data_IF_845264609584
#
_entry.id   IF_845264609584
#
_cell.length_a   1.000
_cell.length_b   1.000
_cell.length_c   1.000
_cell.angle_alpha   90.00
_cell.angle_beta   90.00
_cell.angle_gamma   90.00
#
_symmetry.space_group_name_H-M   'P 1'
#
loop_
_entity.id
_entity.type
_entity.pdbx_description
1 polymer ?
#
# COMPACT_ATOMS: atom_id res chain seq x y z
N UNK A 1 -5.23 -22.00 11.37
CA UNK A 1 -5.84 -23.34 10.95
C UNK A 1 -6.96 -22.16 9.65
N UNK A 2 -7.74 -21.23 10.18
CA UNK A 2 -8.89 -20.47 9.61
C UNK A 2 -8.27 -19.98 8.52
N UNK A 3 -7.48 -19.26 9.06
CA UNK A 3 -6.66 -17.86 7.52
C UNK A 3 -6.23 -19.54 6.66
N UNK A 4 -5.61 -20.11 6.60
CA UNK A 4 -5.44 -21.15 5.76
C UNK A 4 -6.74 -21.38 5.08
N UNK A 5 -7.43 -21.48 5.65
CA UNK A 5 -8.75 -21.89 4.49
C UNK A 5 -9.90 -21.03 4.53
N UNK A 6 -9.12 -19.70 4.35
CA UNK A 6 -9.91 -18.25 4.32
C UNK A 6 -11.15 -18.40 4.68
N UNK A 7 -11.30 -18.55 5.76
CA UNK A 7 -12.68 -18.75 7.06
C UNK A 7 -12.01 -17.14 8.12
N UNK A 8 -12.47 -16.61 7.67
CA UNK A 8 -12.18 -14.89 7.95
C UNK A 8 -12.55 -14.62 9.01
N UNK A 9 -14.30 -14.78 9.12
CA UNK A 9 -15.42 -14.88 9.95
C UNK A 9 -15.39 -15.65 11.24
N UNK A 10 -14.60 -17.20 11.15
CA UNK A 10 -14.11 -17.65 12.06
C UNK A 10 -12.58 -17.08 12.69
N UNK A 11 -11.80 -16.97 12.12
CA UNK A 11 -10.39 -16.41 12.39
C UNK A 11 -10.43 -15.19 13.19
N UNK A 12 -11.83 -14.06 12.71
CA UNK A 12 -11.70 -13.20 13.52
C UNK A 12 -12.27 -13.18 15.02
N UNK A 13 -13.46 -14.21 14.93
CA UNK A 13 -14.40 -14.18 16.09
C UNK A 13 -13.17 -15.32 17.62
N UNK A 14 -12.21 -16.14 16.70
CA UNK A 14 -11.66 -16.82 17.95
C UNK A 14 -10.20 -16.01 18.19
N UNK A 15 -9.86 -14.97 17.68
CA UNK A 15 -8.80 -14.10 17.70
C UNK A 15 -8.98 -13.38 18.50
N UNK A 16 -10.54 -12.44 18.54
CA UNK A 16 -11.11 -11.23 19.25
C UNK A 16 -11.72 -12.23 20.54
N UNK A 17 -11.98 -13.25 20.83
CA UNK A 17 -12.58 -14.24 21.61
C UNK A 17 -11.20 -14.32 23.08
N UNK A 18 -10.04 -14.62 22.20
CA UNK A 18 -8.50 -15.38 22.96
C UNK A 18 -8.21 -13.65 23.38
N UNK A 19 -7.73 -13.15 22.59
CA UNK A 19 -7.68 -11.60 23.47
C UNK A 19 -8.38 -10.58 24.32
N UNK A 20 -9.68 -11.28 24.46
CA UNK A 20 -10.49 -10.55 25.55
C UNK A 20 -11.08 -11.61 27.08
N UNK A 21 -10.51 -12.88 26.64
CA UNK A 21 -10.67 -13.48 27.54
C UNK A 21 -9.50 -13.73 28.59
N UNK A 22 -8.57 -13.35 27.92
CA UNK A 22 -7.07 -13.74 28.59
C UNK A 22 -6.07 -12.59 28.66
N UNK A 23 -6.66 -11.42 28.58
CA UNK A 23 -5.51 -10.33 28.47
C UNK A 23 -4.28 -10.25 29.37
N UNK A 24 -4.19 -10.34 30.79
CA UNK A 24 -3.15 -10.87 31.62
C UNK A 24 -2.00 -12.40 31.37
N UNK A 25 -2.84 -13.43 30.57
CA UNK A 25 -2.40 -15.03 30.32
C UNK A 25 -1.62 -14.95 29.20
N UNK A 26 -1.59 -14.21 28.22
CA UNK A 26 -1.15 -14.33 26.72
C UNK A 26 0.51 -13.86 26.77
N UNK A 27 1.61 -14.91 26.62
CA UNK A 27 2.65 -14.16 26.31
C UNK A 27 2.64 -12.91 24.96
N UNK A 28 3.53 -12.30 25.30
CA UNK A 28 3.78 -11.08 24.09
C UNK A 28 3.60 -11.81 22.07
N UNK A 29 4.47 -12.68 22.53
CA UNK A 29 4.50 -13.84 20.89
C UNK A 29 2.93 -14.48 20.36
N UNK A 30 1.98 -14.85 21.84
CA UNK A 30 0.99 -15.19 21.12
C UNK A 30 -0.31 -13.68 21.66
N UNK A 31 -0.05 -12.76 21.87
CA UNK A 31 -1.06 -11.39 21.48
C UNK A 31 -0.71 -11.32 20.21
N UNK A 32 0.95 -11.00 19.72
CA UNK A 32 0.82 -10.80 18.43
C UNK A 32 0.72 -11.27 17.14
N UNK A 33 0.91 -12.64 17.70
CA UNK A 33 -0.30 -13.45 16.38
C UNK A 33 -1.44 -13.39 16.52
N UNK A 34 -2.46 -13.33 17.57
CA UNK A 34 -3.54 -13.49 17.68
C UNK A 34 -4.33 -11.77 16.82
N UNK A 35 -3.20 -10.59 17.09
CA UNK A 35 -3.70 -9.07 16.71
C UNK A 35 -3.28 -9.54 14.92
N UNK A 36 -2.52 -10.34 14.43
CA UNK A 36 -1.79 -10.52 12.78
C UNK A 36 -3.32 -11.26 12.60
N UNK A 37 -3.40 -12.17 13.12
CA UNK A 37 -4.48 -13.21 12.84
C UNK A 37 -5.82 -12.24 12.40
N UNK A 38 -6.33 -11.60 13.58
CA UNK A 38 -6.97 -10.23 13.42
C UNK A 38 -7.76 -9.61 12.49
N UNK A 39 -6.38 -8.89 12.28
CA UNK A 39 -5.99 -7.37 11.30
C UNK A 39 -5.90 -8.19 10.05
N UNK A 40 -5.99 -9.49 9.70
CA UNK A 40 -5.75 -9.97 8.41
C UNK A 40 -7.21 -10.43 7.71
N UNK A 41 -7.95 -10.84 9.17
CA UNK A 41 -9.38 -11.24 8.99
C UNK A 41 -10.56 -9.72 9.07
N UNK A 42 -9.95 -8.72 9.72
CA UNK A 42 -10.96 -7.36 9.50
C UNK A 42 -10.68 -6.63 7.78
N UNK A 43 -8.79 -7.00 7.82
CA UNK A 43 -8.79 -6.34 5.93
C UNK A 43 -9.54 -6.90 5.47
N UNK A 44 -9.83 -8.24 5.31
CA UNK A 44 -10.59 -8.56 4.09
C UNK A 44 -12.06 -8.43 4.10
N UNK A 45 -12.72 -7.90 5.35
CA UNK A 45 -13.99 -7.14 5.63
C UNK A 45 -13.78 -5.82 5.40
N UNK A 46 -12.59 -4.86 5.17
CA UNK A 46 -12.38 -4.11 5.17
C UNK A 46 -12.37 -2.68 6.05
N UNK A 47 -12.53 -3.79 7.18
CA UNK A 47 -12.69 -3.11 8.72
C UNK A 47 -11.40 -1.88 8.41
N UNK A 48 -10.56 -1.33 7.82
CA UNK A 48 -9.68 -0.27 8.55
C UNK A 48 -9.44 0.57 9.34
N UNK A 49 -10.24 0.93 10.02
CA UNK A 49 -9.68 1.41 11.28
C UNK A 49 -9.81 0.29 12.29
N UNK A 50 -9.98 -1.04 12.22
CA UNK A 50 -9.65 -1.98 13.25
C UNK A 50 -8.23 -2.77 12.91
N UNK A 51 -8.45 -2.76 11.81
CA UNK A 51 -7.19 -3.15 11.07
C UNK A 51 -5.88 -2.22 11.35
N UNK A 52 -5.82 -0.78 11.64
CA UNK A 52 -4.69 -0.21 12.35
C UNK A 52 -4.59 -0.48 13.62
N UNK A 53 -5.70 -0.72 14.15
CA UNK A 53 -5.08 -1.13 16.09
C UNK A 53 -4.65 -2.43 15.67
N UNK A 54 -4.90 -3.61 15.05
CA UNK A 54 -4.17 -4.64 15.18
C UNK A 54 -2.85 -5.28 14.61
N UNK A 55 -2.97 -4.62 13.41
CA UNK A 55 -1.74 -4.43 13.30
C UNK A 55 -0.50 -3.60 13.53
N UNK A 56 -0.86 -2.15 14.68
CA UNK A 56 -0.25 -2.02 15.49
C UNK A 56 0.22 -2.68 16.54
N UNK A 57 -0.47 -3.06 17.35
CA UNK A 57 -0.16 -4.05 18.68
C UNK A 57 0.48 -4.98 17.97
N UNK A 58 0.73 -5.92 17.01
CA UNK A 58 1.39 -7.00 16.10
C UNK A 58 2.49 -6.44 15.77
N UNK A 59 2.94 -5.33 15.27
CA UNK A 59 4.06 -5.04 14.73
C UNK A 59 5.06 -4.33 16.23
N UNK A 60 4.38 -3.90 17.04
CA UNK A 60 4.77 -3.47 18.55
C UNK A 60 5.33 -4.28 19.28
N UNK A 61 4.97 -5.52 19.09
CA UNK A 61 5.15 -7.16 19.80
C UNK A 61 5.65 -8.21 18.95
N UNK A 62 6.03 -7.76 17.74
CA UNK A 62 6.82 -8.63 16.93
C UNK A 62 7.75 -8.05 16.09
N UNK A 63 8.68 -7.46 16.18
CA UNK A 63 9.71 -6.92 15.87
C UNK A 63 10.37 -7.86 14.63
N UNK A 64 10.56 -9.16 14.23
CA UNK A 64 11.56 -9.79 13.86
C UNK A 64 11.14 -11.13 12.81
N UNK A 65 9.52 -11.09 12.74
CA UNK A 65 9.31 -12.25 11.67
C UNK A 65 9.19 -11.55 10.61
N UNK A 66 10.28 -11.58 9.40
CA UNK A 66 10.42 -11.44 8.36
C UNK A 66 9.09 -12.02 7.24
N UNK A 67 8.44 -13.04 7.46
CA UNK A 67 7.78 -13.05 6.60
C UNK A 67 6.01 -12.77 6.57
N UNK A 68 5.89 -12.46 7.85
CA UNK A 68 4.77 -11.65 7.92
C UNK A 68 4.72 -10.27 8.09
N UNK A 69 5.94 -9.92 8.89
CA UNK A 69 5.74 -7.84 8.69
C UNK A 69 5.64 -7.65 7.62
N UNK A 70 5.90 -8.44 6.44
CA UNK A 70 6.08 -7.73 5.09
C UNK A 70 4.40 -7.31 5.04
N UNK A 71 3.62 -8.32 5.00
CA UNK A 71 1.83 -8.28 4.71
C UNK A 71 1.21 -7.33 5.29
N UNK A 72 1.87 -7.36 6.61
CA UNK A 72 1.60 -6.82 7.91
C UNK A 72 1.65 -5.20 7.23
N UNK A 73 2.43 -4.62 7.00
CA UNK A 73 3.55 -3.48 6.82
C UNK A 73 2.16 -3.37 5.30
N UNK A 74 1.86 -3.91 4.33
CA UNK A 74 1.08 -3.91 3.13
C UNK A 74 0.01 -3.53 3.56
N UNK A 75 -0.94 -4.58 4.44
CA UNK A 75 -2.40 -3.90 4.99
C UNK A 75 -2.30 -3.00 5.71
N UNK A 76 -1.57 -2.82 6.74
CA UNK A 76 -1.24 -1.21 7.43
C UNK A 76 -1.57 -0.09 6.30
N UNK A 77 -0.64 -0.16 6.02
CA UNK A 77 -0.21 1.46 5.42
C UNK A 77 -1.74 1.51 4.17
N UNK A 78 -2.13 0.39 3.42
CA UNK A 78 -3.47 0.59 2.94
C UNK A 78 -4.37 0.98 3.46
N UNK A 79 -4.34 0.36 4.80
CA UNK A 79 -5.94 0.84 5.86
C UNK A 79 -5.23 2.55 6.55
N UNK A 80 -4.20 3.13 6.17
CA UNK A 80 -4.21 4.32 6.66
C UNK A 80 -4.44 5.30 5.37
N UNK A 81 -3.99 4.67 4.23
CA UNK A 81 -4.75 5.30 2.93
C UNK A 81 -5.88 4.72 3.13
N UNK A 82 -7.03 4.11 2.87
CA UNK A 82 -8.32 3.78 2.83
C UNK A 82 -9.16 4.79 3.87
N UNK A 83 -8.87 5.02 5.28
CA UNK A 83 -9.00 6.06 6.44
C UNK A 83 -8.51 7.45 6.11
N UNK A 84 -7.91 7.59 4.73
CA UNK A 84 -7.49 9.09 4.77
C UNK A 84 -6.40 9.65 5.45
N UNK A 85 -5.86 8.74 6.41
CA UNK A 85 -4.15 8.88 6.76
C UNK A 85 -3.12 8.89 6.10
N UNK A 86 -3.15 10.20 5.18
CA UNK A 86 -1.97 10.44 4.06
C UNK A 86 -0.68 10.22 4.54
N UNK A 87 -0.37 10.49 5.87
CA UNK A 87 1.09 11.12 6.37
C UNK A 87 1.67 9.74 6.89
N UNK A 88 1.12 8.73 7.17
CA UNK A 88 1.77 7.43 7.64
C UNK A 88 1.66 6.81 6.25
N UNK A 89 1.11 6.48 5.54
CA UNK A 89 1.34 5.57 4.50
C UNK A 89 2.49 5.64 3.90
N UNK A 90 3.43 6.70 2.97
CA UNK A 90 4.37 6.59 2.76
C UNK A 90 5.78 5.96 4.00
N UNK A 91 5.37 6.38 5.34
CA UNK A 91 6.69 5.73 6.27
C UNK A 91 6.33 4.46 6.57
N UNK A 92 5.17 3.73 6.72
CA UNK A 92 4.85 2.30 6.88
C UNK A 92 4.87 1.00 5.38
N UNK A 93 4.57 2.11 4.23
CA UNK A 93 4.77 0.68 2.94
C UNK A 93 6.24 1.30 2.35
N UNK A 94 7.01 2.49 2.48
CA UNK A 94 8.26 2.10 2.34
C UNK A 94 9.14 1.10 3.16
N UNK A 95 8.83 0.55 4.62
CA UNK A 95 9.51 -0.19 4.40
C UNK A 95 9.23 -1.95 4.11
N UNK A 96 8.53 -1.79 3.33
CA UNK A 96 8.19 -3.07 2.82
C UNK A 96 8.25 -3.28 1.39
N UNK A 97 9.19 -2.30 0.73
CA UNK A 97 9.54 -2.20 -0.77
C UNK A 97 10.35 -2.46 -1.58
N UNK A 98 11.31 -3.72 -0.08
CA UNK A 98 12.58 -4.31 -0.94
C UNK A 98 12.88 -5.11 -1.89
N UNK A 99 12.06 -6.26 -2.39
CA UNK A 99 11.44 -6.59 -3.08
C UNK A 99 10.84 -6.11 -4.29
N UNK A 100 11.27 -6.16 -5.58
CA UNK A 100 10.51 -6.12 -6.85
C UNK A 100 9.79 -7.01 -7.61
N UNK A 101 8.36 -6.72 -6.79
CA UNK A 101 6.96 -7.72 -6.84
C UNK A 101 6.13 -6.64 -7.35
N UNK A 102 5.18 -7.09 -7.64
CA UNK A 102 3.53 -6.39 -7.61
C UNK A 102 3.10 -5.89 -6.58
N UNK A 103 3.79 -6.52 -5.04
CA UNK A 103 3.39 -5.80 -3.77
C UNK A 103 3.64 -4.28 -3.69
N UNK A 104 5.33 -4.58 -4.31
CA UNK A 104 5.91 -3.30 -4.04
C UNK A 104 5.67 -2.51 -4.76
N UNK A 105 5.36 -2.54 -6.15
CA UNK A 105 4.61 -2.16 -6.99
C UNK A 105 3.59 -1.22 -6.87
N UNK A 106 2.48 -2.16 -5.93
CA UNK A 106 1.38 -1.18 -5.55
C UNK A 106 1.42 -0.54 -4.55
N UNK A 107 2.41 -0.81 -3.25
CA UNK A 107 2.93 -0.27 -2.21
C UNK A 107 3.21 1.28 -3.19
N UNK A 108 4.42 1.72 -3.89
CA UNK A 108 5.14 2.53 -4.39
C UNK A 108 3.50 3.19 -5.18
N UNK A 109 2.88 2.89 -5.97
CA UNK A 109 1.72 3.93 -6.76
C UNK A 109 1.13 4.52 -5.30
N UNK A 110 0.36 3.45 -4.44
CA UNK A 110 -0.01 3.70 -3.25
C UNK A 110 0.38 4.99 -2.66
N UNK A 111 2.27 5.04 -2.41
CA UNK A 111 2.91 6.48 -1.76
C UNK A 111 3.11 7.17 -2.47
N UNK A 112 2.68 7.12 -3.93
CA UNK A 112 2.88 8.28 -4.72
C UNK A 112 1.19 9.13 -4.48
N UNK A 113 0.33 8.48 -4.83
CA UNK A 113 -1.19 8.58 -4.60
C UNK A 113 -1.37 9.51 -3.15
N UNK A 114 -0.74 9.00 -1.79
CA UNK A 114 -0.85 9.31 -0.71
C UNK A 114 -0.06 10.85 -0.71
N UNK A 115 0.68 11.01 -1.45
CA UNK A 115 2.20 12.54 -1.48
C UNK A 115 1.18 13.55 -2.16
N UNK A 116 0.28 13.02 -3.00
CA UNK A 116 -0.59 13.73 -4.21
C UNK A 116 -1.52 14.55 -3.20
N UNK A 117 -2.14 13.22 -2.05
CA UNK A 117 -3.24 14.25 -0.91
C UNK A 117 -2.72 15.31 0.05
N UNK A 118 -1.16 15.20 0.29
CA UNK A 118 -0.17 15.98 0.99
C UNK A 118 0.26 17.02 0.45
N UNK A 119 0.22 17.05 -1.17
CA UNK A 119 0.74 18.31 -2.28
C UNK A 119 2.11 18.09 -2.24
N UNK A 120 2.68 17.19 -2.00
CA UNK A 120 4.12 16.98 -2.21
C UNK A 120 4.19 16.13 -3.64
N UNK A 121 4.32 16.98 -4.00
CA UNK A 121 4.57 16.63 -5.98
C UNK A 121 5.37 15.75 -6.03
N UNK A 122 6.87 16.76 -5.59
CA UNK A 122 7.89 15.83 -5.94
C UNK A 122 8.06 14.52 -5.72
N UNK A 123 7.95 14.05 -4.26
CA UNK A 123 8.08 12.75 -3.56
C UNK A 123 6.87 12.13 -4.47
N UNK A 124 5.39 12.66 -4.89
CA UNK A 124 4.70 11.60 -5.82
C UNK A 124 5.42 11.36 -6.87
N UNK A 125 5.92 12.12 -7.73
CA UNK A 125 6.63 12.00 -8.66
C UNK A 125 7.96 10.70 -8.54
N UNK A 126 8.52 10.95 -7.84
CA UNK A 126 9.76 9.78 -6.92
C UNK A 126 8.96 8.66 -6.84
N UNK A 127 8.08 8.41 -6.18
CA UNK A 127 7.06 6.85 -6.02
C UNK A 127 6.55 6.51 -7.29
N UNK A 128 6.09 7.07 -8.15
CA UNK A 128 5.42 6.76 -9.17
C UNK A 128 6.56 6.27 -10.33
N UNK A 129 7.42 6.98 -10.39
CA UNK A 129 8.79 6.55 -11.16
C UNK A 129 8.85 4.91 -10.85
N UNK A 130 9.22 5.08 -9.39
CA UNK A 130 9.41 3.22 -8.89
C UNK A 130 8.42 2.49 -9.41
N UNK A 131 7.16 2.87 -9.29
CA UNK A 131 5.93 2.04 -9.97
C UNK A 131 5.69 1.55 -11.11
N UNK A 132 5.91 3.03 -12.14
CA UNK A 132 6.43 2.57 -13.52
C UNK A 132 7.28 2.04 -13.89
N UNK A 133 8.72 1.77 -13.28
CA UNK A 133 9.69 1.18 -13.22
C UNK A 133 9.47 -0.46 -13.14
N UNK A 134 8.20 -1.26 -13.09
CA UNK A 134 8.31 -2.16 -12.76
C UNK A 134 7.55 -2.94 -13.48
N UNK A 135 7.89 -4.38 -13.74
CA UNK A 135 6.66 -4.80 -14.70
C UNK A 135 5.70 -6.11 -14.55
N UNK A 136 5.84 -5.94 -12.73
CA UNK A 136 5.27 -7.20 -11.98
C UNK A 136 3.64 -6.60 -12.09
N UNK A 137 3.02 -5.81 -12.52
CA UNK A 137 1.61 -5.44 -12.41
C UNK A 137 1.80 -4.72 -13.68
N UNK A 138 1.39 -5.06 -15.15
CA UNK A 138 1.47 -4.04 -16.10
C UNK A 138 0.20 -3.16 -15.89
N UNK A 139 -0.54 -3.59 -15.03
CA UNK A 139 -2.27 -2.49 -14.97
C UNK A 139 -1.69 -1.28 -13.89
N UNK A 140 -0.90 -1.00 -13.12
CA UNK A 140 -0.30 -0.93 -11.90
C UNK A 140 0.85 0.24 -12.87
N UNK A 141 1.35 -0.58 -13.51
CA UNK A 141 2.66 0.49 -14.21
C UNK A 141 2.13 1.54 -15.33
N UNK A 142 1.03 1.09 -16.04
CA UNK A 142 0.03 2.07 -16.74
C UNK A 142 -0.23 3.16 -15.73
N UNK A 143 -0.87 2.57 -14.86
CA UNK A 143 -1.75 3.98 -14.01
C UNK A 143 -0.39 4.82 -13.62
N UNK A 144 0.78 4.20 -12.45
CA UNK A 144 1.35 4.79 -12.32
C UNK A 144 2.66 5.56 -13.45
N UNK A 145 2.55 5.32 -14.30
CA UNK A 145 3.73 6.17 -15.69
C UNK A 145 2.79 6.99 -16.14
N UNK A 146 1.34 7.24 -16.16
CA UNK A 146 0.48 8.13 -16.35
C UNK A 146 0.59 9.30 -15.35
N UNK A 147 0.37 8.98 -14.11
CA UNK A 147 0.13 10.02 -12.33
C UNK A 147 1.66 10.40 -12.42
N UNK A 148 2.35 9.53 -12.81
CA UNK A 148 4.04 10.38 -13.38
C UNK A 148 4.52 11.34 -14.25
N UNK A 149 3.68 11.07 -15.40
CA UNK A 149 3.25 12.33 -16.33
C UNK A 149 2.87 13.47 -16.11
N UNK A 150 1.94 12.88 -15.42
CA UNK A 150 1.13 14.10 -14.92
C UNK A 150 1.96 15.42 -13.73
N UNK A 151 2.24 14.34 -12.78
CA UNK A 151 3.13 15.24 -11.89
C UNK A 151 4.40 16.43 -12.34
N UNK A 152 5.44 16.19 -13.56
CA UNK A 152 6.09 16.15 -14.68
C UNK A 152 5.64 17.37 -15.09
N UNK A 153 4.21 17.25 -16.00
CA UNK A 153 3.42 18.70 -16.30
C UNK A 153 3.14 19.67 -15.26
N UNK A 154 2.64 19.48 -14.25
CA UNK A 154 2.15 20.45 -12.92
C UNK A 154 3.79 20.67 -12.72
N UNK A 155 4.67 20.48 -12.57
CA UNK A 155 6.34 21.20 -12.07
C UNK A 155 6.90 21.07 -12.66
N UNK A 156 7.04 21.39 -14.16
CA UNK A 156 7.30 21.73 -14.77
C UNK A 156 7.75 23.11 -15.02
N UNK A 157 8.63 23.60 -15.51
CA UNK A 157 8.75 25.05 -15.40
C UNK A 157 8.92 25.54 -16.87
N UNK A 158 9.19 24.87 -18.01
CA UNK A 158 9.82 24.81 -19.08
C UNK A 158 8.13 24.28 -19.84
N UNK A 159 7.97 25.29 -20.35
CA UNK A 159 6.25 25.67 -21.34
C UNK A 159 5.88 24.34 -21.85
N UNK A 160 7.05 23.33 -22.98
CA UNK A 160 6.81 23.01 -23.87
C UNK A 160 7.26 21.63 -24.08
N UNK A 161 8.83 21.50 -23.34
CA UNK A 161 9.42 20.34 -23.57
C UNK A 161 9.30 18.62 -23.01
N UNK A 162 9.84 18.75 -22.08
CA UNK A 162 9.68 18.03 -20.84
C UNK A 162 8.35 16.82 -20.48
N UNK A 163 7.23 17.93 -20.51
CA UNK A 163 5.70 17.18 -20.30
C UNK A 163 5.13 16.32 -21.70
N UNK A 164 5.92 17.41 -22.79
CA UNK A 164 5.35 16.89 -23.95
C UNK A 164 5.92 15.54 -24.59
N UNK A 165 6.95 14.82 -24.44
CA UNK A 165 7.84 13.92 -24.58
C UNK A 165 7.47 13.00 -23.12
N UNK A 166 7.34 13.24 -22.25
CA UNK A 166 6.59 11.96 -21.28
C UNK A 166 5.63 11.92 -21.31
N UNK A 167 4.60 12.43 -22.17
CA UNK A 167 3.31 12.17 -22.30
C UNK A 167 3.37 11.42 -23.76
N UNK A 168 3.88 11.61 -24.78
CA UNK A 168 4.37 11.04 -25.96
C UNK A 168 4.81 9.49 -25.62
N UNK A 169 5.91 9.34 -24.37
CA UNK A 169 6.54 8.60 -24.36
C UNK A 169 5.41 7.09 -23.51
N UNK A 170 4.58 7.99 -22.81
CA UNK A 170 2.99 7.50 -22.35
C UNK A 170 2.40 6.69 -23.56
N UNK A 171 1.87 7.39 -24.32
CA UNK A 171 1.48 7.22 -25.42
C UNK A 171 1.57 6.06 -26.56
N UNK A 172 3.34 6.06 -26.37
CA UNK A 172 3.27 4.85 -27.33
C UNK A 172 3.92 3.73 -26.76
N UNK A 173 3.98 3.94 -25.25
CA UNK A 173 3.74 2.46 -24.15
C UNK A 173 2.68 1.59 -23.80
N UNK A 174 1.80 2.74 -23.95
CA UNK A 174 0.27 2.63 -23.12
C UNK A 174 -0.85 3.32 -24.65
N UNK A 175 -1.27 2.48 -26.31
CA UNK A 175 -1.68 3.18 -26.90
C UNK A 175 -3.39 3.20 -26.89
N UNK A 176 -3.46 2.09 -26.02
CA UNK A 176 -5.09 1.85 -25.70
C UNK A 176 -5.34 2.05 -24.68
N UNK A 177 -4.89 2.86 -23.92
CA UNK A 177 -4.92 3.08 -22.24
C UNK A 177 -5.87 4.30 -21.90
N UNK A 178 -6.72 3.65 -21.67
CA UNK A 178 -7.98 4.99 -20.84
C UNK A 178 -7.71 6.09 -20.54
N UNK A 179 -6.45 6.57 -20.24
CA UNK A 179 -6.08 7.04 -19.96
C UNK A 179 -5.20 8.42 -21.48
N UNK A 180 -5.06 7.98 -22.64
CA UNK A 180 -5.22 8.38 -23.48
C UNK A 180 -5.55 9.53 -24.08
N UNK A 181 -7.41 9.25 -23.93
CA UNK A 181 -7.71 10.85 -24.35
C UNK A 181 -7.78 11.89 -22.99
N UNK A 182 -6.93 11.69 -22.27
CA UNK A 182 -7.09 12.86 -21.48
C UNK A 182 -5.84 13.44 -21.41
N UNK A 183 -4.55 13.28 -22.27
CA UNK A 183 -3.13 13.65 -22.72
C UNK A 183 -3.24 13.63 -23.97
N UNK A 184 -4.44 13.79 -24.42
CA UNK A 184 -3.79 13.91 -26.07
C UNK A 184 -4.00 15.67 -26.58
#
# INVERSE_FOLDING_TARGET
IYLLKKQYDKAEIVAQNALSTHPDGLSYTHTAELNRILGTAEYHFGKYHEVIKSFEQYLEHNAESATHRRDALYMLGMSYYQCGVYSQVPAILGEMTAENDALSQNAYLHMGLAYLQLADKTKARMAFEQAAASNADPKIKEQAAYNYALCIHETSYSAFGESVTVFEKFLNEFPNSPYAEKVS
#
